data_IF_441022638143
#
_entry.id   IF_441022638143
#
_cell.length_a   1.000
_cell.length_b   1.000
_cell.length_c   1.000
_cell.angle_alpha   90.00
_cell.angle_beta   90.00
_cell.angle_gamma   90.00
#
_symmetry.space_group_name_H-M   'P 1'
#
loop_
_entity.id
_entity.type
_entity.pdbx_description
1 polymer ?
#
# COMPACT_ATOMS: atom_id res chain seq x y z
N UNK A 1 11.20 14.52 1.03
CA UNK A 1 10.22 13.26 0.15
C UNK A 1 9.53 14.14 -1.15
N UNK A 2 10.63 13.88 -2.38
CA UNK A 2 10.47 13.44 -3.72
C UNK A 2 9.39 12.40 -4.26
N UNK A 3 7.97 13.57 -4.98
CA UNK A 3 7.05 13.01 -5.73
C UNK A 3 7.61 12.24 -6.70
N UNK A 4 6.91 10.81 -6.95
CA UNK A 4 7.45 10.41 -8.29
C UNK A 4 5.74 10.50 -9.08
N UNK A 5 6.21 11.07 -10.15
CA UNK A 5 5.27 11.39 -11.15
C UNK A 5 4.12 10.18 -11.31
N UNK A 6 3.41 9.76 -11.20
CA UNK A 6 2.24 8.91 -11.44
C UNK A 6 0.89 9.41 -12.15
N UNK A 7 0.74 9.56 -12.78
CA UNK A 7 -0.68 9.79 -13.11
C UNK A 7 -1.93 8.72 -13.53
N UNK A 8 -2.09 8.40 -12.18
CA UNK A 8 -3.17 7.21 -11.68
C UNK A 8 -4.42 7.05 -12.78
N UNK A 9 -4.96 8.50 -13.05
CA UNK A 9 -6.09 8.62 -13.97
C UNK A 9 -5.80 7.70 -15.48
N UNK A 10 -4.51 7.69 -16.08
CA UNK A 10 -4.13 7.54 -17.51
C UNK A 10 -4.44 5.68 -17.54
N UNK A 11 -4.50 4.83 -16.39
CA UNK A 11 -4.41 3.37 -16.25
C UNK A 11 -5.53 3.04 -15.99
N UNK A 12 -6.12 1.75 -16.76
CA UNK A 12 -7.38 1.15 -16.29
C UNK A 12 -6.74 -0.41 -15.70
N UNK A 13 -5.69 -0.13 -15.17
CA UNK A 13 -4.79 -1.72 -14.72
C UNK A 13 -4.10 -0.84 -13.45
N UNK A 14 -3.40 -1.33 -12.58
CA UNK A 14 -2.67 -1.11 -11.56
C UNK A 14 -1.29 -1.79 -11.71
N UNK A 15 -1.28 -2.02 -12.51
CA UNK A 15 0.61 -2.43 -13.00
C UNK A 15 1.50 -1.60 -13.39
N UNK A 16 1.50 -0.38 -13.69
CA UNK A 16 2.61 0.50 -13.90
C UNK A 16 2.41 0.58 -12.24
N UNK A 17 1.81 0.68 -11.30
CA UNK A 17 1.53 1.11 -9.85
C UNK A 17 2.84 -0.20 -9.55
N UNK A 18 2.51 -1.49 -9.72
CA UNK A 18 2.89 -2.62 -9.17
C UNK A 18 4.65 -2.32 -10.12
N UNK A 19 4.72 -1.99 -10.74
CA UNK A 19 6.11 -1.98 -11.67
C UNK A 19 6.63 -0.82 -10.57
N UNK A 20 6.71 0.35 -10.07
CA UNK A 20 7.02 0.98 -9.48
C UNK A 20 7.72 0.82 -8.05
N UNK A 21 6.00 0.62 -7.42
CA UNK A 21 6.30 -0.30 -6.05
C UNK A 21 7.40 -1.57 -6.09
N UNK A 22 7.35 -2.67 -6.67
CA UNK A 22 8.46 -3.55 -7.05
C UNK A 22 10.02 -3.36 -6.51
N UNK A 23 10.47 -2.43 -7.65
CA UNK A 23 11.45 -1.58 -7.19
C UNK A 23 11.93 -1.55 -5.54
N UNK A 24 11.14 -0.65 -4.97
CA UNK A 24 10.73 -0.68 -3.45
C UNK A 24 11.00 -1.71 -2.39
N UNK A 25 9.84 -2.63 -2.82
CA UNK A 25 10.02 -4.03 -2.27
C UNK A 25 10.70 -4.83 -1.83
N UNK A 26 12.15 -4.99 -3.02
CA UNK A 26 12.96 -5.53 -3.54
C UNK A 26 14.18 -4.89 -2.65
N UNK A 27 13.70 -3.68 -2.07
CA UNK A 27 15.15 -2.97 -1.69
C UNK A 27 14.87 -2.91 -0.29
N UNK A 28 13.85 -3.09 0.82
CA UNK A 28 13.02 -3.21 1.72
C UNK A 28 13.33 -4.46 3.09
N UNK A 29 13.33 -3.91 4.09
CA UNK A 29 13.08 -5.32 4.99
C UNK A 29 11.91 -5.10 5.84
N UNK A 30 11.64 -3.80 6.19
CA UNK A 30 10.30 -3.50 6.86
C UNK A 30 8.89 -2.69 6.18
N UNK A 31 7.95 -3.03 6.21
CA UNK A 31 6.98 -2.82 5.70
C UNK A 31 5.69 -1.85 7.09
N UNK A 32 5.06 -0.65 6.99
CA UNK A 32 3.94 0.04 7.38
C UNK A 32 2.61 -0.37 6.93
N UNK A 33 1.63 -1.03 6.58
CA UNK A 33 0.38 -0.37 6.12
C UNK A 33 -0.17 0.08 6.92
N UNK A 34 -1.52 0.97 6.28
CA UNK A 34 -2.54 1.88 7.24
C UNK A 34 -3.55 1.47 6.51
N UNK A 35 -4.77 1.04 7.09
CA UNK A 35 -5.78 1.13 6.82
C UNK A 35 -7.13 2.40 7.88
N UNK A 36 -8.10 2.38 6.76
CA UNK A 36 -8.98 3.02 8.32
C UNK A 36 -9.74 1.68 8.59
N UNK A 37 -10.03 2.52 9.94
CA UNK A 37 -10.78 0.92 10.90
C UNK A 37 -11.86 0.54 10.82
N UNK A 38 -13.05 1.23 9.55
CA UNK A 38 -14.26 0.42 8.67
C UNK A 38 -13.51 -0.37 7.69
N UNK A 39 -12.30 -0.45 7.10
CA UNK A 39 -11.82 -1.41 5.98
C UNK A 39 -11.25 -2.87 6.58
N UNK A 40 -12.61 -3.53 6.82
CA UNK A 40 -12.27 -4.96 7.80
C UNK A 40 -11.48 -5.62 6.54
N UNK A 41 -11.60 -5.75 5.73
CA UNK A 41 -11.32 -6.74 4.36
C UNK A 41 -9.72 -6.54 4.45
N UNK A 42 -9.74 -5.28 4.25
CA UNK A 42 -8.19 -4.69 3.57
C UNK A 42 -7.37 -4.91 5.28
N UNK A 43 -7.93 -4.71 5.84
CA UNK A 43 -6.86 -4.61 7.34
C UNK A 43 -6.62 -6.08 7.99
N UNK A 44 -7.69 -6.90 7.32
CA UNK A 44 -6.91 -8.59 7.43
C UNK A 44 -6.67 -9.00 6.68
N UNK A 45 -6.64 -9.00 5.28
CA UNK A 45 -5.20 -8.86 4.34
C UNK A 45 -3.71 -8.79 4.62
N UNK A 46 -3.93 -7.56 5.05
CA UNK A 46 -2.70 -6.88 5.73
C UNK A 46 -1.78 -7.68 6.86
N UNK A 47 -2.64 -8.19 7.86
CA UNK A 47 -2.83 -8.82 8.80
C UNK A 47 -1.92 -10.29 8.58
N UNK A 48 -2.50 -11.07 7.83
CA UNK A 48 -1.64 -11.68 7.34
C UNK A 48 -0.39 -12.07 7.03
N UNK A 49 0.56 -11.02 7.28
CA UNK A 49 1.58 -10.57 6.49
C UNK A 49 2.51 -9.65 8.19
N UNK A 50 1.80 -9.17 8.90
CA UNK A 50 2.18 -8.61 10.05
C UNK A 50 1.33 -8.32 11.13
N UNK A 51 1.83 -7.57 12.05
CA UNK A 51 0.68 -7.39 13.24
C UNK A 51 0.42 -6.08 13.53
N UNK A 52 -0.45 -5.55 14.40
CA UNK A 52 -0.97 -4.19 14.61
C UNK A 52 -0.44 -3.71 15.40
N UNK A 53 -0.01 -2.34 15.26
CA UNK A 53 1.20 -1.76 15.90
C UNK A 53 0.59 -0.79 17.14
N UNK A 54 1.17 -1.40 18.47
CA UNK A 54 0.00 -0.95 19.65
C UNK A 54 -0.37 0.25 19.72
N UNK A 55 0.05 1.35 19.12
CA UNK A 55 -0.82 3.00 18.87
C UNK A 55 -1.22 2.85 18.03
N UNK A 56 -2.92 2.74 17.71
CA UNK A 56 -3.76 2.49 17.27
C UNK A 56 -4.27 4.21 17.09
N UNK A 57 -4.09 4.50 16.01
CA UNK A 57 -5.09 5.67 15.77
C UNK A 57 -6.28 5.50 16.02
N UNK A 58 -6.92 6.82 16.26
CA UNK A 58 -8.23 6.97 16.58
C UNK A 58 -8.95 6.58 15.17
N UNK A 59 -8.46 7.05 13.91
CA UNK A 59 -9.50 6.09 12.63
C UNK A 59 -8.39 5.00 11.74
N UNK A 60 -6.87 4.88 12.36
CA UNK A 60 -6.35 4.01 11.54
C UNK A 60 -6.15 3.24 11.96
N UNK A 61 -5.95 1.84 11.39
CA UNK A 61 -5.05 0.05 12.21
C UNK A 61 -3.81 0.54 11.37
N UNK A 62 -2.94 0.27 12.06
CA UNK A 62 -1.25 0.90 11.43
C UNK A 62 -0.79 -1.07 11.75
N UNK A 63 -0.63 -1.70 10.93
CA UNK A 63 0.18 -2.83 10.65
C UNK A 63 1.73 -3.26 10.09
N UNK A 64 2.18 -3.50 11.15
CA UNK A 64 4.16 -3.72 10.39
C UNK A 64 4.31 -4.99 10.32
N UNK A 65 5.69 -4.82 9.75
CA UNK A 65 5.99 -6.73 9.60
C UNK A 65 7.01 -6.89 8.47
N UNK A 66 7.82 -7.42 8.18
CA UNK A 66 8.75 -7.81 7.31
C UNK A 66 8.31 -7.58 6.26
N UNK A 67 9.51 -7.21 4.95
CA UNK A 67 9.26 -7.65 3.47
C UNK A 67 9.63 -8.86 3.23
N UNK A 68 8.66 -9.91 3.49
CA UNK A 68 9.04 -11.12 2.68
C UNK A 68 8.82 -11.48 1.51
N UNK A 69 9.16 -12.44 1.20
CA UNK A 69 9.13 -13.05 -0.24
C UNK A 69 7.76 -13.01 -0.75
N UNK A 70 6.87 -14.05 0.24
CA UNK A 70 5.43 -14.35 0.04
C UNK A 70 4.67 -12.66 0.27
N UNK A 71 5.05 -11.78 1.35
CA UNK A 71 4.51 -10.28 1.06
C UNK A 71 4.84 -9.41 -0.16
N UNK A 72 6.02 -9.79 -0.82
CA UNK A 72 6.34 -8.95 -2.17
C UNK A 72 5.15 -10.07 -3.02
N UNK A 73 5.09 -10.83 -3.30
CA UNK A 73 4.55 -11.38 -4.27
C UNK A 73 2.72 -10.68 -4.06
N UNK A 74 2.02 -10.92 -2.68
CA UNK A 74 1.25 -10.82 -2.25
C UNK A 74 0.58 -9.20 -2.69
N UNK A 75 1.68 -8.22 -2.58
CA UNK A 75 1.42 -7.17 -3.17
C UNK A 75 1.52 -6.77 -4.17
N UNK A 76 2.32 -7.55 -5.09
CA UNK A 76 2.62 -7.54 -6.38
C UNK A 76 1.35 -8.52 -7.39
N UNK A 77 0.51 -8.87 -6.70
CA UNK A 77 -0.17 -9.86 -7.15
C UNK A 77 -1.70 -9.72 -6.85
N UNK A 78 -2.06 -8.14 -6.29
CA UNK A 78 -3.06 -7.61 -5.80
C UNK A 78 -3.69 -6.94 -7.09
N UNK A 79 -4.97 -7.47 -7.05
CA UNK A 79 -5.93 -6.84 -8.21
C UNK A 79 -6.25 -5.28 -8.11
N UNK A 80 -6.24 -4.47 -8.99
CA UNK A 80 -6.40 -3.38 -9.04
C UNK A 80 -8.04 -3.42 -8.06
N UNK A 81 -8.05 -2.60 -7.16
CA UNK A 81 -9.42 -2.55 -6.68
C UNK A 81 -10.39 -1.86 -7.38
N UNK A 82 -11.93 -2.54 -6.99
CA UNK A 82 -13.32 -1.91 -8.02
C UNK A 82 -13.10 -0.32 -7.75
N UNK A 83 -13.21 0.61 -8.24
CA UNK A 83 -13.72 1.48 -8.14
C UNK A 83 -15.28 1.88 -7.67
N UNK A 84 -15.45 1.82 -6.60
CA UNK A 84 -16.44 1.88 -5.22
C UNK A 84 -16.87 3.50 -5.35
N UNK A 85 -17.89 4.01 -5.23
CA UNK A 85 -18.68 5.38 -5.12
C UNK A 85 -17.40 6.49 -4.54
N UNK A 86 -16.55 6.04 -4.02
CA UNK A 86 -15.72 7.59 -3.42
C UNK A 86 -15.14 7.95 -4.29
N UNK A 87 -15.12 7.46 -5.47
CA UNK A 87 -14.40 8.40 -6.70
C UNK A 87 -12.75 8.71 -6.98
N UNK A 88 -12.35 7.31 -6.03
CA UNK A 88 -10.83 7.13 -5.71
C UNK A 88 -10.28 6.33 -7.02
N UNK A 89 -9.63 6.65 -8.12
CA UNK A 89 -9.16 5.28 -9.12
C UNK A 89 -8.05 4.74 -8.29
N UNK A 90 -8.66 4.02 -7.14
CA UNK A 90 -7.78 3.07 -6.57
C UNK A 90 -6.77 2.43 -7.20
N UNK A 91 -5.24 2.09 -6.45
CA UNK A 91 -4.43 1.06 -6.77
C UNK A 91 -3.97 -0.14 -6.26
N UNK A 92 -4.30 0.35 -5.04
CA UNK A 92 -4.29 -0.91 -3.89
C UNK A 92 -5.50 -0.26 -2.71
N UNK A 93 -5.56 -1.85 -2.36
CA UNK A 93 -6.66 -1.61 -0.79
C UNK A 93 -6.40 -1.09 0.52
N UNK A 94 -4.89 -0.72 0.39
CA UNK A 94 -4.47 -0.28 1.55
C UNK A 94 -4.46 1.44 1.70
N UNK A 95 -5.02 2.21 2.21
CA UNK A 95 -4.50 3.96 2.54
C UNK A 95 -3.46 3.84 2.01
N UNK A 96 -2.29 3.47 3.21
CA UNK A 96 -1.38 3.85 3.00
C UNK A 96 -0.11 2.37 3.02
N UNK A 97 0.94 2.26 2.37
CA UNK A 97 2.06 1.68 2.55
C UNK A 97 3.23 2.56 2.69
N UNK A 98 4.10 1.82 3.73
CA UNK A 98 5.66 2.50 3.90
C UNK A 98 6.58 1.52 4.13
N UNK A 99 7.60 1.79 3.21
CA UNK A 99 8.37 0.85 2.98
C UNK A 99 10.33 1.67 3.70
N UNK A 100 10.40 0.88 4.72
CA UNK A 100 12.37 1.55 5.08
C UNK A 100 12.93 2.02 4.10
N UNK A 101 12.56 1.47 3.01
CA UNK A 101 13.39 2.23 1.74
C UNK A 101 13.56 3.73 1.70
N UNK A 102 12.76 3.96 2.34
CA UNK A 102 11.84 5.67 2.35
C UNK A 102 11.13 5.78 1.08
N UNK A 103 10.40 4.60 0.75
CA UNK A 103 9.14 5.01 -0.13
C UNK A 103 7.81 4.45 1.07
N UNK A 104 6.73 5.46 0.00
CA UNK A 104 5.91 5.84 0.21
C UNK A 104 4.54 5.26 -0.95
N UNK A 105 3.64 4.83 -0.93
CA UNK A 105 2.54 5.12 -1.33
C UNK A 105 0.94 5.24 -0.47
N UNK A 106 0.86 6.39 -0.76
CA UNK A 106 -0.46 7.23 -0.12
C UNK A 106 -1.69 7.26 -0.81
N UNK A 107 -2.98 7.58 -0.33
CA UNK A 107 -3.98 7.75 -0.74
C UNK A 107 -4.98 6.27 -1.98
N UNK A 108 -4.62 5.55 -1.09
CA UNK A 108 -4.66 4.08 -1.78
C UNK A 108 -3.79 3.70 -3.21
N UNK A 109 -2.35 4.56 -3.12
CA UNK A 109 -1.23 4.15 -4.22
C UNK A 109 -1.65 5.26 -5.13
N UNK A 110 -2.50 6.20 -5.21
CA UNK A 110 -2.39 7.28 -5.90
C UNK A 110 -1.62 8.08 -6.26
N UNK A 111 -0.66 8.58 -4.72
CA UNK A 111 0.59 9.33 -4.59
C UNK A 111 1.68 8.70 -4.03
N UNK A 112 2.72 8.68 -4.95
CA UNK A 112 3.85 8.12 -4.93
C UNK A 112 5.01 9.47 -4.13
N UNK A 113 5.88 8.73 -3.30
CA UNK A 113 7.10 9.37 -2.68
C UNK A 113 8.23 8.42 -2.73
N UNK A 114 9.38 9.09 -2.28
CA UNK A 114 10.48 8.54 -1.84
C UNK A 114 11.42 9.53 -1.57
N UNK A 115 12.70 9.34 -0.38
CA UNK A 115 13.47 10.20 -0.15
C UNK A 115 14.60 9.25 -1.08
#
# INVERSE_FOLDING_TARGET
>A
MKSIPFDYWKYSTNEVYKSIIKHYLLCSRKFEIRCFKDEEYAISQALSFGKIKNEESEFETVIVGDVSKEFIEFILNLPKPIQADDNYNKMVPFFSIFLDSNFSSEHYGTELYRN
#
